data_IF_845074178349
#
_entry.id   IF_845074178349
#
_cell.length_a   1.000
_cell.length_b   1.000
_cell.length_c   1.000
_cell.angle_alpha   90.00
_cell.angle_beta   90.00
_cell.angle_gamma   90.00
#
_symmetry.space_group_name_H-M   'P 1'
#
loop_
_entity.id
_entity.type
_entity.pdbx_description
1 polymer ?
#
# COMPACT_ATOMS: atom_id res chain seq x y z
N UNK A 1 -1.53 -17.35 7.36
CA UNK A 1 -0.31 -17.54 7.24
C UNK A 1 0.44 -16.15 7.84
N UNK A 2 1.27 -15.84 8.67
CA UNK A 2 1.91 -15.43 9.55
C UNK A 2 2.29 -13.72 9.35
N UNK A 3 2.69 -14.13 7.60
CA UNK A 3 3.09 -12.63 7.00
C UNK A 3 2.39 -12.54 5.46
N UNK A 4 1.55 -11.35 5.54
CA UNK A 4 1.31 -10.43 4.26
C UNK A 4 2.53 -9.30 4.45
N UNK A 5 3.08 -9.15 3.23
CA UNK A 5 3.71 -7.94 3.18
C UNK A 5 2.68 -7.22 1.82
N UNK A 6 1.65 -7.32 1.74
CA UNK A 6 0.84 -6.37 1.72
C UNK A 6 0.55 -5.69 2.34
N UNK A 7 0.46 -5.29 3.54
CA UNK A 7 0.76 -4.64 4.12
C UNK A 7 1.46 -4.04 5.22
N UNK A 8 2.85 -4.24 4.38
CA UNK A 8 4.25 -3.64 4.65
C UNK A 8 3.43 -2.22 4.34
N UNK A 9 3.35 -1.39 4.98
CA UNK A 9 3.21 -0.10 4.09
C UNK A 9 4.14 0.63 2.78
N UNK A 10 5.55 0.42 3.73
CA UNK A 10 6.84 1.19 2.53
C UNK A 10 6.71 0.43 1.45
N UNK A 11 7.19 -0.98 2.01
CA UNK A 11 6.96 -2.57 0.72
C UNK A 11 5.71 -2.41 -0.76
N UNK A 12 4.87 -2.41 -0.07
CA UNK A 12 3.92 -2.05 -1.35
C UNK A 12 3.97 -0.88 -1.54
N UNK A 13 4.00 -0.07 -1.30
CA UNK A 13 4.05 1.27 -1.92
C UNK A 13 5.63 1.18 -3.05
N UNK A 14 6.38 0.77 -2.63
CA UNK A 14 7.52 0.53 -3.52
C UNK A 14 7.13 -0.48 -4.81
N UNK A 15 6.50 -1.49 -4.53
CA UNK A 15 5.92 -2.57 -5.59
C UNK A 15 4.94 -1.76 -6.73
N UNK A 16 4.16 -0.69 -6.20
CA UNK A 16 2.83 -0.37 -6.75
C UNK A 16 3.73 1.11 -7.87
N UNK A 17 4.82 1.33 -7.39
CA UNK A 17 5.80 2.33 -7.79
C UNK A 17 6.27 2.07 -9.13
N UNK A 18 6.81 0.65 -8.74
CA UNK A 18 7.54 -0.18 -9.79
C UNK A 18 6.47 -0.30 -10.76
N UNK A 19 5.30 -1.04 -10.48
CA UNK A 19 4.36 -1.86 -11.32
C UNK A 19 3.77 -0.11 -12.18
N UNK A 20 3.66 0.57 -11.50
CA UNK A 20 3.15 2.13 -12.92
C UNK A 20 4.23 2.58 -13.48
N UNK A 21 5.55 3.02 -13.27
CA UNK A 21 6.71 3.17 -14.14
C UNK A 21 6.33 1.89 -15.26
N UNK A 22 6.68 0.84 -14.91
CA UNK A 22 6.07 -0.22 -15.74
C UNK A 22 5.04 -0.07 -16.77
N UNK A 23 4.31 -0.08 -16.16
CA UNK A 23 2.81 -0.29 -17.08
C UNK A 23 2.83 1.41 -18.11
N UNK A 24 3.37 2.58 -17.72
CA UNK A 24 3.63 3.39 -18.46
C UNK A 24 4.81 3.60 -19.43
N UNK A 25 6.15 2.62 -19.03
CA UNK A 25 6.84 2.28 -19.81
C UNK A 25 6.42 1.40 -21.35
N UNK A 26 4.92 0.42 -21.22
CA UNK A 26 4.50 -0.36 -21.71
C UNK A 26 3.66 0.26 -22.67
N UNK A 27 2.84 1.01 -22.11
CA UNK A 27 1.70 1.90 -22.99
C UNK A 27 1.67 3.27 -23.11
N UNK A 28 3.04 3.98 -22.42
CA UNK A 28 2.67 5.57 -23.20
C UNK A 28 1.97 6.75 -22.57
N UNK A 29 1.19 5.95 -21.46
CA UNK A 29 0.04 6.80 -21.28
C UNK A 29 -0.07 6.15 -19.62
N UNK A 30 -0.44 7.30 -18.89
CA UNK A 30 -0.74 7.49 -17.60
C UNK A 30 -2.01 6.89 -17.17
N UNK A 31 -3.22 7.57 -17.75
CA UNK A 31 -4.26 6.91 -17.97
C UNK A 31 -4.81 5.04 -17.84
N UNK A 32 -3.81 4.95 -18.99
CA UNK A 32 -3.71 3.42 -19.41
C UNK A 32 -3.33 2.86 -18.59
N UNK A 33 -2.03 3.02 -17.92
CA UNK A 33 -1.21 2.97 -16.76
C UNK A 33 -1.87 2.99 -15.36
N UNK A 34 -2.63 3.74 -15.04
CA UNK A 34 -3.61 3.66 -13.58
C UNK A 34 -4.69 2.65 -14.21
N UNK A 35 -5.07 2.41 -15.53
CA UNK A 35 -6.45 1.75 -15.24
C UNK A 35 -5.54 0.09 -15.62
N UNK A 36 -4.56 -0.06 -16.24
CA UNK A 36 -3.97 -1.61 -15.99
C UNK A 36 -3.41 -1.98 -14.50
N UNK A 37 -3.50 -1.18 -13.41
CA UNK A 37 -3.38 -1.58 -11.91
C UNK A 37 -4.31 -1.85 -11.28
N UNK A 38 -5.61 -1.58 -11.75
CA UNK A 38 -6.75 -2.04 -11.57
C UNK A 38 -7.53 -3.57 -12.80
N UNK A 39 -7.00 -3.58 -13.69
CA UNK A 39 -7.03 -4.55 -14.55
C UNK A 39 -6.97 -5.72 -14.58
N UNK A 40 -5.09 -5.16 -14.32
CA UNK A 40 -3.79 -5.95 -15.03
C UNK A 40 -3.08 -5.59 -16.39
N UNK A 41 -2.10 -5.31 -16.12
CA UNK A 41 -1.36 -4.77 -17.55
C UNK A 41 -1.93 -5.94 -18.88
N UNK A 42 -1.93 -7.10 -19.03
CA UNK A 42 -2.41 -8.28 -19.84
C UNK A 42 -3.75 -7.88 -20.22
N UNK A 43 -4.76 -7.62 -19.04
CA UNK A 43 -5.79 -7.75 -19.22
C UNK A 43 -6.54 -6.67 -20.14
N UNK A 44 -5.81 -5.19 -19.48
CA UNK A 44 -5.76 -3.56 -20.65
C UNK A 44 -5.45 -4.13 -21.82
N UNK A 45 -4.24 -4.43 -21.90
CA UNK A 45 -3.65 -4.89 -23.59
C UNK A 45 -4.67 -5.82 -24.33
N UNK A 46 -5.23 -6.73 -23.22
CA UNK A 46 -5.99 -7.51 -24.35
C UNK A 46 -7.24 -6.96 -24.53
N UNK A 47 -7.99 -6.06 -23.60
CA UNK A 47 -9.02 -5.28 -24.65
C UNK A 47 -8.97 -4.01 -24.96
N UNK A 48 -7.44 -3.63 -25.11
CA UNK A 48 -6.94 -2.53 -26.56
C UNK A 48 -6.89 -2.95 -27.24
N UNK A 49 -6.20 -4.26 -27.70
CA UNK A 49 -6.05 -4.99 -28.69
C UNK A 49 -7.14 -5.47 -29.65
N UNK A 50 -8.07 -6.03 -28.79
CA UNK A 50 -9.49 -6.89 -29.31
C UNK A 50 -10.29 -5.51 -30.02
N UNK A 51 -9.96 -4.43 -29.72
CA UNK A 51 -10.61 -3.11 -29.88
C UNK A 51 -9.77 -2.13 -30.99
N UNK A 52 -8.75 -2.41 -31.40
CA UNK A 52 -8.07 -2.03 -32.25
C UNK A 52 -7.58 -0.69 -31.73
N UNK A 53 -7.82 0.34 -30.71
CA UNK A 53 -7.68 0.99 -30.06
C UNK A 53 -6.43 1.15 -28.77
N UNK A 54 -5.45 2.36 -28.97
CA UNK A 54 -4.23 2.70 -28.39
C UNK A 54 -4.28 3.66 -26.92
N UNK A 55 -5.60 5.00 -27.04
CA UNK A 55 -5.60 5.65 -26.34
C UNK A 55 -6.91 4.98 -25.21
N UNK A 56 -6.65 4.96 -23.77
CA UNK A 56 -7.59 4.80 -22.63
C UNK A 56 -9.01 4.93 -22.80
N UNK A 57 -9.08 6.42 -23.25
CA UNK A 57 -10.13 6.93 -23.53
C UNK A 57 -11.19 6.06 -24.22
N UNK A 58 -10.58 5.67 -25.74
CA UNK A 58 -11.40 4.98 -26.63
C UNK A 58 -11.60 3.46 -26.39
N UNK A 59 -11.06 2.50 -25.31
CA UNK A 59 -10.92 1.37 -25.01
C UNK A 59 -12.34 1.01 -24.16
N UNK A 60 -13.21 0.48 -24.40
CA UNK A 60 -14.46 0.03 -23.58
C UNK A 60 -13.99 -0.94 -22.59
N UNK A 61 -13.94 -1.10 -21.13
CA UNK A 61 -13.52 -1.12 -20.11
C UNK A 61 -14.87 -1.64 -19.24
N UNK A 62 -14.76 -2.56 -18.23
CA UNK A 62 -15.46 -2.44 -17.45
C UNK A 62 -15.74 -1.37 -16.58
N UNK A 63 -17.12 -0.98 -16.03
CA UNK A 63 -17.56 0.01 -15.43
C UNK A 63 -16.71 0.49 -14.30
N UNK A 64 -15.96 -0.46 -13.45
CA UNK A 64 -14.82 -0.53 -12.31
C UNK A 64 -13.65 0.01 -12.47
N UNK A 65 -13.08 0.12 -13.67
CA UNK A 65 -11.85 0.33 -14.37
C UNK A 65 -12.21 1.17 -15.13
N UNK A 66 -12.91 1.93 -16.00
CA UNK A 66 -13.47 2.88 -16.48
C UNK A 66 -13.88 4.32 -15.14
N UNK A 67 -14.04 4.00 -14.42
CA UNK A 67 -14.01 4.81 -12.76
C UNK A 67 -12.76 5.01 -12.17
N UNK A 68 -12.25 4.24 -12.37
CA UNK A 68 -10.76 4.40 -11.52
C UNK A 68 -10.13 5.29 -11.62
N UNK A 69 -9.64 5.38 -12.56
CA UNK A 69 -9.11 6.89 -13.12
C UNK A 69 -9.41 8.35 -13.10
N UNK A 70 -11.07 8.26 -13.18
CA UNK A 70 -11.42 9.28 -12.65
C UNK A 70 -11.57 9.48 -10.83
N UNK A 71 -11.57 8.52 -10.38
CA UNK A 71 -11.38 8.35 -8.44
C UNK A 71 -9.91 8.91 -7.98
N UNK A 72 -9.31 8.47 -8.97
CA UNK A 72 -7.46 8.60 -8.49
C UNK A 72 -7.33 10.75 -8.72
N UNK A 73 -8.23 11.20 -9.90
CA UNK A 73 -7.86 12.07 -10.52
C UNK A 73 -8.71 13.26 -8.82
N UNK A 74 -10.09 12.58 -8.73
CA UNK A 74 -11.33 12.99 -7.66
C UNK A 74 -10.54 13.05 -6.25
N UNK A 75 -9.46 12.53 -6.50
CA UNK A 75 -9.08 12.30 -4.79
C UNK A 75 -7.42 13.15 -4.91
N UNK A 76 -7.01 13.11 -6.00
CA UNK A 76 -5.92 13.79 -6.10
C UNK A 76 -6.07 15.34 -5.90
N UNK A 77 -7.67 15.59 -6.96
CA UNK A 77 -8.37 17.14 -6.50
C UNK A 77 -8.57 17.50 -5.19
N UNK A 78 -9.63 17.12 -4.41
CA UNK A 78 -9.54 17.14 -2.99
C UNK A 78 -8.31 17.28 -2.18
N UNK A 79 -7.44 16.53 -2.32
CA UNK A 79 -6.48 16.31 -1.06
C UNK A 79 -5.26 17.42 -1.76
N UNK A 80 -5.20 17.99 -2.87
CA UNK A 80 -4.76 19.04 -3.28
C UNK A 80 -5.73 20.54 -3.25
N UNK A 81 -6.55 20.58 -3.02
CA UNK A 81 -7.36 21.67 -2.96
C UNK A 81 -7.91 21.77 -1.73
N UNK A 82 -7.91 21.00 -0.34
CA UNK A 82 -8.98 20.77 0.81
C UNK A 82 -10.13 21.81 0.84
N UNK A 83 -9.39 23.09 1.22
CA UNK A 83 -9.75 24.34 1.84
C UNK A 83 -10.38 24.74 0.55
N UNK A 84 -10.68 24.99 -0.85
CA UNK A 84 -11.37 25.45 -1.76
C UNK A 84 -12.77 24.96 -1.91
N UNK A 85 -12.67 23.31 -1.19
CA UNK A 85 -13.51 22.37 -1.51
C UNK A 85 -14.47 22.23 -0.35
N UNK A 86 -14.01 23.38 1.16
CA UNK A 86 -14.63 23.07 2.27
C UNK A 86 -14.18 22.32 3.06
N UNK A 87 -12.86 21.71 2.68
CA UNK A 87 -12.48 21.03 3.92
C UNK A 87 -10.97 21.61 4.68
N UNK A 88 -12.03 22.50 5.80
CA UNK A 88 -11.14 22.78 7.10
C UNK A 88 -10.46 22.04 7.31
N UNK A 89 -9.58 21.05 7.37
CA UNK A 89 -8.82 20.12 8.09
C UNK A 89 -8.00 20.92 9.31
N UNK A 90 -7.96 20.86 10.71
CA UNK A 90 -6.87 21.34 11.52
C UNK A 90 -5.86 20.25 11.77
N UNK A 91 -4.85 21.28 12.35
CA UNK A 91 -3.54 20.56 12.48
C UNK A 91 -3.83 19.21 13.30
N UNK A 92 -4.87 19.54 14.32
CA UNK A 92 -5.17 18.59 15.80
C UNK A 92 -6.05 17.60 15.27
N UNK A 93 -6.44 18.01 13.98
CA UNK A 93 -7.47 16.58 13.41
C UNK A 93 -6.74 16.02 12.74
N UNK A 94 -5.26 16.12 11.87
CA UNK A 94 -4.48 14.94 11.36
C UNK A 94 -3.90 13.93 11.97
N UNK A 95 -3.93 13.03 11.31
CA UNK A 95 -3.29 12.02 12.16
C UNK A 95 -1.61 11.90 11.91
N UNK A 96 -1.08 12.15 13.17
CA UNK A 96 0.35 12.69 13.37
C UNK A 96 1.40 10.85 13.49
N UNK A 97 2.71 10.49 12.48
CA UNK A 97 3.10 9.53 12.37
C UNK A 97 3.66 9.36 13.75
N UNK A 98 3.61 8.51 14.00
CA UNK A 98 4.13 7.79 15.67
C UNK A 98 5.52 7.61 15.12
N UNK A 99 6.32 8.19 16.60
CA UNK A 99 7.92 7.69 16.19
C UNK A 99 8.48 6.53 16.62
N UNK A 100 8.85 5.96 15.74
CA UNK A 100 9.48 4.44 15.61
C UNK A 100 10.70 4.09 15.93
N UNK A 101 11.08 2.77 15.99
CA UNK A 101 12.04 2.31 16.36
C UNK A 101 12.26 1.26 15.99
N UNK A 102 12.91 1.33 14.69
CA UNK A 102 13.24 -0.92 14.60
C UNK A 102 13.78 -1.58 14.84
N UNK A 103 13.33 -3.09 15.31
CA UNK A 103 14.26 -4.05 15.90
C UNK A 103 14.48 -5.27 14.68
N UNK A 104 15.39 -5.40 14.66
CA UNK A 104 15.75 -6.91 13.62
C UNK A 104 15.69 -7.84 14.36
N UNK A 105 14.84 -9.16 14.12
CA UNK A 105 14.55 -10.11 14.58
C UNK A 105 14.86 -11.24 13.64
N UNK A 106 16.10 -12.20 14.02
CA UNK A 106 16.48 -13.38 13.48
C UNK A 106 16.05 -14.75 13.67
N UNK A 107 15.45 -14.80 15.17
CA UNK A 107 14.88 -15.78 15.77
C UNK A 107 13.12 -15.91 15.48
N UNK A 108 12.23 -17.15 15.45
CA UNK A 108 11.38 -17.19 15.71
C UNK A 108 10.09 -16.55 17.46
N UNK A 109 9.51 -16.11 17.05
CA UNK A 109 8.64 -15.73 17.83
C UNK A 109 7.26 -16.13 17.95
N UNK A 110 7.48 -16.79 18.96
CA UNK A 110 6.10 -18.20 19.31
C UNK A 110 5.18 -17.21 19.88
N UNK A 111 5.47 -15.88 21.04
CA UNK A 111 3.93 -14.82 21.50
C UNK A 111 4.51 -13.74 21.01
N UNK A 112 3.80 -12.87 20.32
CA UNK A 112 4.11 -11.39 19.82
C UNK A 112 3.84 -10.55 21.24
N UNK A 113 2.52 -11.30 21.46
CA UNK A 113 2.17 -10.33 23.14
C UNK A 113 3.04 -10.46 24.18
N UNK A 114 3.68 -11.22 24.41
CA UNK A 114 4.88 -11.28 25.70
C UNK A 114 5.89 -10.40 24.18
N UNK A 115 6.93 -10.80 23.44
CA UNK A 115 7.04 -10.04 22.45
C UNK A 115 7.35 -8.67 22.76
N UNK A 116 5.83 -8.04 22.48
CA UNK A 116 5.66 -6.26 22.59
C UNK A 116 5.57 -6.34 24.25
N UNK A 117 5.07 -7.10 24.92
CA UNK A 117 5.58 -6.42 26.15
C UNK A 117 7.61 -6.42 27.34
N UNK A 118 7.54 -7.56 26.38
CA UNK A 118 9.32 -7.33 26.41
C UNK A 118 9.93 -6.17 26.42
N UNK A 119 9.24 -5.87 24.67
CA UNK A 119 9.84 -4.40 24.27
C UNK A 119 9.47 -3.13 24.57
N UNK A 120 8.35 -3.03 25.43
CA UNK A 120 8.01 -1.62 25.95
C UNK A 120 6.42 -1.29 25.63
N UNK A 121 6.04 -2.42 24.77
CA UNK A 121 5.06 -1.80 24.10
C UNK A 121 3.93 -2.61 24.75
N UNK A 122 2.43 -2.29 23.78
CA UNK A 122 1.47 -3.89 23.77
C UNK A 122 1.13 -4.25 22.63
N UNK A 123 0.52 -5.36 22.54
CA UNK A 123 0.27 -6.35 21.10
C UNK A 123 -0.30 -5.39 19.98
N UNK A 124 -1.57 -4.30 20.52
CA UNK A 124 -2.52 -3.49 19.52
C UNK A 124 -1.21 -2.72 18.99
N UNK A 125 -0.25 -2.14 19.82
CA UNK A 125 1.09 -0.89 19.06
C UNK A 125 1.36 -1.68 18.49
N UNK A 126 2.08 -2.84 18.95
CA UNK A 126 2.42 -3.88 18.24
C UNK A 126 2.16 -4.05 16.73
N UNK A 127 1.19 -4.29 16.55
CA UNK A 127 -0.01 -4.89 15.62
C UNK A 127 -0.18 -3.68 14.78
N UNK A 128 -0.61 -2.62 15.00
CA UNK A 128 -0.54 -1.17 14.45
C UNK A 128 0.05 -0.70 13.50
N UNK A 129 1.33 -0.77 14.40
CA UNK A 129 2.83 0.00 13.42
C UNK A 129 3.45 -1.62 12.53
N UNK A 130 2.82 -3.00 13.01
CA UNK A 130 3.43 -3.47 11.91
C UNK A 130 2.02 -4.64 11.20
N UNK A 131 1.18 -3.95 10.50
CA UNK A 131 -0.10 -4.84 10.19
C UNK A 131 -0.21 -6.08 9.23
N UNK A 132 1.30 -6.10 8.76
CA UNK A 132 2.05 -7.23 7.47
C UNK A 132 2.02 -8.30 8.70
N UNK A 133 2.50 -8.57 9.68
CA UNK A 133 1.89 -9.27 11.25
C UNK A 133 0.35 -9.78 11.21
N UNK A 134 0.13 -10.87 11.09
CA UNK A 134 -1.37 -11.37 10.70
C UNK A 134 -1.59 -12.35 11.98
N UNK A 135 -0.82 -13.03 12.20
CA UNK A 135 -0.78 -13.80 13.41
C UNK A 135 -0.24 -13.34 14.69
N UNK A 136 -0.16 -13.86 16.05
CA UNK A 136 0.21 -13.63 17.15
C UNK A 136 1.74 -14.65 16.90
N UNK A 137 2.29 -15.14 16.39
CA UNK A 137 3.35 -15.59 16.11
C UNK A 137 3.97 -15.65 14.71
N UNK A 138 5.19 -15.55 14.94
CA UNK A 138 6.32 -15.25 13.67
C UNK A 138 7.57 -16.31 13.33
N UNK A 139 7.26 -16.77 13.10
CA UNK A 139 8.26 -18.39 12.50
C UNK A 139 9.33 -17.44 11.36
N UNK A 140 10.81 -17.29 11.97
CA UNK A 140 11.94 -17.01 10.79
C UNK A 140 12.67 -18.61 10.53
N UNK A 141 12.72 -18.72 9.10
CA UNK A 141 13.47 -19.86 8.60
C UNK A 141 14.73 -19.06 8.54
N UNK A 142 16.19 -20.16 8.67
CA UNK A 142 17.74 -19.86 8.96
C UNK A 142 17.88 -19.15 8.35
N UNK A 143 18.36 -17.80 8.48
CA UNK A 143 19.30 -17.33 7.77
C UNK A 143 18.20 -16.17 7.07
N UNK A 144 17.47 -16.13 7.80
CA UNK A 144 16.28 -14.45 7.31
C UNK A 144 15.98 -14.12 8.73
N UNK A 145 15.59 -12.83 8.28
CA UNK A 145 15.06 -11.86 9.88
C UNK A 145 14.01 -10.62 9.19
N UNK A 146 13.69 -10.42 9.72
CA UNK A 146 12.48 -9.38 9.82
C UNK A 146 12.81 -7.78 10.09
N UNK A 147 12.48 -6.70 10.11
CA UNK A 147 12.65 -5.32 10.88
C UNK A 147 10.63 -5.57 11.64
N UNK A 148 10.58 -5.51 12.74
CA UNK A 148 9.67 -4.81 13.17
C UNK A 148 10.00 -3.66 14.43
N UNK A 149 8.46 -2.69 13.48
CA UNK A 149 8.81 -1.35 14.09
C UNK A 149 8.15 -1.17 15.65
N UNK A 150 8.80 -0.74 16.53
CA UNK A 150 8.25 0.04 17.96
C UNK A 150 8.49 1.05 18.22
N UNK A 151 7.27 1.59 19.01
CA UNK A 151 7.15 2.75 19.07
C UNK A 151 8.53 3.33 20.15
N UNK A 152 8.79 4.69 19.75
CA UNK A 152 10.10 5.40 19.69
C UNK A 152 10.55 5.51 21.28
N UNK A 153 9.15 5.77 21.97
CA UNK A 153 9.34 6.40 23.19
C UNK A 153 8.39 5.30 24.16
N UNK A 154 8.86 4.51 24.87
CA UNK A 154 7.82 4.13 26.41
C UNK A 154 8.96 2.64 26.64
#
# INVERSE_FOLDING_TARGET
KEVDERYHVAKATDAACRYLKEAYAKFGSWTAAAASYNCGMAGYERRASDQYQRNYYDVLLPEETMRYVFRIVAYKHILSNPEELGFNIMEYEQYRPIATRPITVTQSVSDLAAFAMQNGTNYRMLKTLNPWLRENSLTISAGNSYVIELPANR
#
